data_IF_785623781486
#
_entry.id   IF_785623781486
#
_cell.length_a   1.000
_cell.length_b   1.000
_cell.length_c   1.000
_cell.angle_alpha   90.00
_cell.angle_beta   90.00
_cell.angle_gamma   90.00
#
_symmetry.space_group_name_H-M   'P 1'
#
loop_
_entity.id
_entity.type
_entity.pdbx_description
1 polymer ?
#
# COMPACT_ATOMS: atom_id res chain seq x y z
N UNK A 1 -15.69 46.34 -45.91
CA UNK A 1 -15.32 46.36 -44.93
C UNK A 1 -15.87 44.88 -44.25
N UNK A 2 -14.80 43.67 -43.87
CA UNK A 2 -15.10 42.94 -43.32
C UNK A 2 -14.38 42.62 -41.87
N UNK A 3 -15.40 42.70 -41.08
CA UNK A 3 -15.46 42.87 -39.55
C UNK A 3 -14.63 40.88 -39.05
N UNK A 4 -13.40 40.83 -38.72
CA UNK A 4 -12.90 39.78 -38.53
C UNK A 4 -13.40 39.33 -36.69
N UNK A 5 -13.82 38.57 -36.59
CA UNK A 5 -14.22 38.25 -35.51
C UNK A 5 -12.89 37.54 -34.66
N UNK A 6 -12.39 37.69 -34.31
CA UNK A 6 -11.48 36.93 -33.21
C UNK A 6 -12.11 36.57 -32.16
N UNK A 7 -12.55 35.19 -32.47
CA UNK A 7 -12.98 34.14 -30.94
C UNK A 7 -11.88 34.12 -30.23
N UNK A 8 -11.75 34.42 -29.19
CA UNK A 8 -10.96 34.32 -28.23
C UNK A 8 -11.44 32.53 -27.77
N UNK A 9 -10.58 31.55 -28.17
CA UNK A 9 -10.12 30.54 -26.91
C UNK A 9 -10.10 30.85 -25.71
N UNK A 10 -10.62 30.57 -24.77
CA UNK A 10 -10.52 30.64 -23.51
C UNK A 10 -10.31 29.34 -22.91
N UNK A 11 -9.12 28.88 -23.04
CA UNK A 11 -7.98 27.85 -22.67
C UNK A 11 -8.71 28.25 -21.00
N UNK A 12 -9.65 27.02 -20.67
CA UNK A 12 -10.53 26.95 -19.32
C UNK A 12 -9.12 25.71 -19.18
N UNK A 13 -7.82 26.03 -18.92
CA UNK A 13 -7.10 24.90 -18.22
C UNK A 13 -7.23 24.41 -16.48
N UNK A 14 -8.46 23.12 -17.11
CA UNK A 14 -8.76 22.80 -15.56
C UNK A 14 -7.58 22.37 -14.91
N UNK A 15 -7.79 22.43 -13.40
CA UNK A 15 -6.65 21.97 -12.73
C UNK A 15 -6.97 20.42 -12.80
N UNK A 16 -5.69 19.68 -12.96
CA UNK A 16 -5.78 18.36 -12.97
C UNK A 16 -6.54 17.62 -11.73
N UNK A 17 -7.06 16.34 -11.82
CA UNK A 17 -7.80 15.87 -10.60
C UNK A 17 -6.91 15.14 -9.89
N UNK A 18 -5.65 14.55 -9.93
CA UNK A 18 -4.77 14.37 -9.22
C UNK A 18 -3.07 14.72 -9.46
N UNK A 19 -2.42 15.12 -8.56
CA UNK A 19 -0.81 15.14 -9.05
C UNK A 19 0.07 14.07 -8.15
N UNK A 20 1.29 13.97 -8.79
CA UNK A 20 2.04 13.24 -8.37
C UNK A 20 3.75 14.40 -8.25
N UNK A 21 3.97 13.79 -6.55
CA UNK A 21 5.51 14.10 -6.64
C UNK A 21 6.66 13.36 -5.80
N UNK A 22 7.96 13.67 -6.49
CA UNK A 22 8.81 12.74 -5.51
C UNK A 22 9.95 13.53 -4.92
N UNK A 23 10.92 13.49 -4.17
CA UNK A 23 12.24 14.19 -4.21
C UNK A 23 13.23 13.08 -3.45
N UNK A 24 14.28 12.90 -4.20
CA UNK A 24 15.30 12.23 -3.05
C UNK A 24 16.14 13.03 -2.36
N UNK A 25 16.00 14.68 -2.10
CA UNK A 25 16.53 15.39 -1.08
C UNK A 25 16.39 14.65 0.19
N UNK A 26 17.19 14.16 1.30
CA UNK A 26 17.61 13.93 2.74
C UNK A 26 17.28 15.15 3.64
N UNK A 27 17.34 16.01 2.56
CA UNK A 27 16.93 17.59 3.45
C UNK A 27 15.38 18.01 4.22
N UNK A 28 14.97 18.05 4.77
CA UNK A 28 13.27 17.30 5.00
C UNK A 28 12.61 19.57 4.33
N UNK A 29 13.56 20.20 4.37
CA UNK A 29 13.12 21.41 3.72
C UNK A 29 12.76 21.82 2.46
N UNK A 30 14.22 21.06 1.91
CA UNK A 30 14.15 21.13 0.63
C UNK A 30 13.74 20.02 -0.09
N UNK A 31 13.26 18.81 0.41
CA UNK A 31 12.06 17.33 -0.19
C UNK A 31 10.15 18.03 0.36
N UNK A 32 10.38 18.79 1.38
CA UNK A 32 8.76 19.96 1.20
C UNK A 32 8.50 20.27 0.46
N UNK A 33 9.45 21.14 0.09
CA UNK A 33 9.46 22.38 -0.73
C UNK A 33 9.20 21.62 -1.92
N UNK A 34 9.86 20.55 -2.48
CA UNK A 34 9.85 19.94 -4.27
C UNK A 34 8.58 19.08 -4.18
N UNK A 35 7.68 18.36 -2.91
CA UNK A 35 6.61 18.02 -2.62
C UNK A 35 5.77 19.00 -3.45
N UNK A 36 5.72 20.01 -2.74
CA UNK A 36 4.74 21.35 -2.74
C UNK A 36 4.85 21.63 -4.13
N UNK A 37 5.50 22.20 -4.69
CA UNK A 37 6.05 22.85 -5.69
C UNK A 37 5.60 21.94 -7.21
N UNK A 38 5.69 20.66 -7.02
CA UNK A 38 5.03 19.60 -8.00
C UNK A 38 3.38 19.79 -7.89
N UNK A 39 2.54 19.22 -6.45
CA UNK A 39 1.87 19.23 -6.28
C UNK A 39 0.64 20.74 -6.12
N UNK A 40 1.74 21.81 -6.60
CA UNK A 40 0.90 23.23 -6.37
C UNK A 40 -0.63 23.65 -7.54
N UNK A 41 -0.48 22.89 -8.52
CA UNK A 41 -1.30 22.95 -10.19
C UNK A 41 -2.33 22.07 -9.67
N UNK A 42 -2.50 21.20 -8.41
CA UNK A 42 -3.68 19.95 -8.09
C UNK A 42 -4.34 20.87 -7.02
N UNK A 43 -5.51 21.46 -6.86
CA UNK A 43 -6.28 21.94 -5.99
C UNK A 43 -7.05 21.35 -4.75
N UNK A 44 -5.46 20.43 -3.70
CA UNK A 44 -6.00 19.64 -2.90
C UNK A 44 -6.65 19.54 -2.19
N UNK A 45 -7.86 18.51 -1.89
CA UNK A 45 -8.34 18.11 -0.59
C UNK A 45 -7.54 17.59 0.32
N UNK A 46 -7.02 16.10 0.04
CA UNK A 46 -5.89 16.19 1.08
C UNK A 46 -4.46 15.74 -0.17
N UNK A 47 -3.61 15.12 0.64
CA UNK A 47 -1.83 14.86 0.06
C UNK A 47 -1.90 13.73 1.05
N UNK A 48 -1.35 12.29 0.21
CA UNK A 48 -0.79 11.53 0.70
C UNK A 48 0.81 11.29 0.40
N UNK A 49 1.88 11.07 1.56
CA UNK A 49 2.85 10.51 1.27
C UNK A 49 3.67 9.74 2.06
N UNK A 50 4.48 8.88 1.06
CA UNK A 50 5.11 8.07 1.74
C UNK A 50 6.60 8.38 2.02
N UNK A 51 7.22 8.11 2.89
CA UNK A 51 8.80 8.83 3.16
C UNK A 51 9.80 7.38 3.71
N UNK A 52 11.12 7.51 3.47
CA UNK A 52 12.01 6.74 4.04
C UNK A 52 12.34 7.10 5.52
N UNK A 53 12.91 5.96 6.77
CA UNK A 53 13.00 6.20 7.61
C UNK A 53 14.28 7.25 8.17
N UNK A 54 15.07 7.26 7.14
CA UNK A 54 15.96 8.48 7.05
C UNK A 54 15.84 10.13 7.51
N UNK A 55 14.81 10.60 7.54
CA UNK A 55 14.51 11.57 7.06
C UNK A 55 14.43 11.99 9.12
N UNK A 56 14.45 13.09 9.47
CA UNK A 56 14.15 13.48 10.99
C UNK A 56 12.64 13.79 11.26
N UNK A 57 11.71 12.80 11.62
CA UNK A 57 10.49 12.58 11.05
C UNK A 57 9.66 13.84 11.89
N UNK A 58 10.10 14.23 13.00
CA UNK A 58 9.98 15.51 13.36
C UNK A 58 9.65 16.97 13.02
N UNK A 59 11.26 17.49 11.94
CA UNK A 59 11.55 18.16 11.50
C UNK A 59 10.74 18.13 10.14
N UNK A 60 10.18 16.85 9.30
CA UNK A 60 9.69 16.67 8.19
C UNK A 60 8.03 16.78 8.09
N UNK A 61 7.53 16.53 9.59
CA UNK A 61 6.51 17.22 9.79
C UNK A 61 6.01 18.27 9.50
N UNK A 62 6.81 19.01 10.74
CA UNK A 62 6.61 20.44 10.70
C UNK A 62 6.85 21.12 9.02
N UNK A 63 8.07 20.88 8.51
CA UNK A 63 7.94 21.21 7.24
C UNK A 63 6.82 20.68 6.35
N UNK A 64 6.29 19.92 6.34
CA UNK A 64 4.81 19.62 5.41
C UNK A 64 3.84 19.91 5.50
N UNK A 65 3.83 20.35 7.47
CA UNK A 65 2.62 21.04 7.80
C UNK A 65 2.53 22.53 7.39
N UNK A 66 3.49 23.32 7.48
CA UNK A 66 4.03 24.26 6.73
C UNK A 66 3.12 24.65 5.77
N UNK A 67 3.22 23.36 4.90
CA UNK A 67 2.96 23.94 3.00
C UNK A 67 1.16 23.79 3.28
N UNK A 68 0.39 22.59 3.98
CA UNK A 68 -0.46 21.91 4.45
C UNK A 68 -2.00 23.13 4.19
N UNK A 69 -1.80 24.16 5.37
CA UNK A 69 -3.20 24.64 5.50
C UNK A 69 -3.80 23.85 6.07
N UNK A 70 -4.89 23.73 5.48
CA UNK A 70 -6.04 23.16 5.87
C UNK A 70 -6.11 21.89 5.05
N UNK A 71 -5.25 21.77 4.19
CA UNK A 71 -5.49 20.40 3.34
C UNK A 71 -5.54 19.23 4.51
N UNK A 72 -5.84 18.10 4.36
CA UNK A 72 -5.73 17.26 5.18
C UNK A 72 -4.27 16.34 4.33
N UNK A 73 -3.49 15.66 5.56
CA UNK A 73 -2.18 14.95 5.53
C UNK A 73 -2.22 13.77 5.93
N UNK A 74 -1.91 12.89 5.20
CA UNK A 74 -1.58 11.57 5.56
C UNK A 74 -0.68 11.05 5.55
N UNK A 75 0.22 10.06 6.16
CA UNK A 75 1.43 9.23 5.40
C UNK A 75 1.69 7.84 5.99
N UNK A 76 2.71 7.48 5.66
CA UNK A 76 3.53 6.59 6.57
C UNK A 76 5.13 6.44 6.30
N UNK A 77 5.61 5.76 7.00
CA UNK A 77 7.06 5.26 6.65
C UNK A 77 7.33 4.40 6.25
N UNK A 78 8.22 3.63 5.24
CA UNK A 78 8.62 2.49 3.94
C UNK A 78 9.83 2.00 4.20
N UNK A 79 9.61 1.15 3.15
CA UNK A 79 10.75 -0.15 3.09
C UNK A 79 11.45 0.21 1.74
N UNK A 80 10.95 1.52 0.74
CA UNK A 80 11.18 2.15 -0.08
C UNK A 80 10.16 2.57 -0.77
N UNK A 81 10.30 3.63 -1.59
CA UNK A 81 9.61 4.72 -2.35
C UNK A 81 9.23 4.23 -4.20
N UNK A 82 8.41 4.44 -4.49
CA UNK A 82 7.91 4.56 -5.44
C UNK A 82 7.43 5.98 -6.55
N UNK A 83 8.19 6.32 -6.76
CA UNK A 83 8.19 7.91 -6.81
C UNK A 83 7.51 8.07 -8.57
N UNK A 84 7.56 9.74 -8.66
CA UNK A 84 7.38 9.45 -10.50
C UNK A 84 8.45 9.33 -11.12
N UNK A 85 9.73 8.93 -10.55
CA UNK A 85 10.95 8.79 -11.59
C UNK A 85 11.00 7.20 -11.46
N UNK A 86 9.86 6.31 -10.92
CA UNK A 86 10.05 4.74 -10.72
C UNK A 86 10.49 4.47 -8.78
N UNK A 87 11.41 3.23 -8.88
CA UNK A 87 11.73 2.55 -7.76
C UNK A 87 12.61 3.37 -7.31
N UNK A 88 12.81 4.19 -5.95
CA UNK A 88 13.72 4.48 -5.48
C UNK A 88 13.72 3.91 -3.88
N UNK A 89 14.98 4.36 -3.29
CA UNK A 89 15.55 4.35 -1.73
C UNK A 89 15.86 5.28 -1.30
N UNK A 90 15.29 5.96 -0.13
CA UNK A 90 16.02 7.28 0.75
C UNK A 90 15.51 8.13 -0.06
N UNK A 91 14.14 8.50 0.02
CA UNK A 91 13.28 9.49 -0.80
C UNK A 91 12.05 9.83 -0.21
N UNK A 92 11.00 10.41 -0.77
CA UNK A 92 10.11 10.70 -0.28
C UNK A 92 9.34 11.06 -1.20
N UNK A 93 8.18 10.24 -2.03
CA UNK A 93 7.08 10.82 -3.14
C UNK A 93 5.16 10.98 -2.29
N UNK A 94 4.74 11.73 -3.09
CA UNK A 94 3.50 12.19 -2.39
C UNK A 94 2.75 12.20 -3.94
N UNK A 95 1.11 12.00 -3.35
CA UNK A 95 0.30 12.56 -4.48
C UNK A 95 -0.76 13.27 -3.85
N UNK A 96 -1.59 14.00 -5.27
CA UNK A 96 -2.22 14.48 -4.03
C UNK A 96 -4.10 14.37 -5.06
N UNK A 97 -4.66 15.18 -4.30
CA UNK A 97 -6.61 14.58 -4.66
C UNK A 97 -7.19 15.71 -4.76
N UNK A 98 -7.75 15.92 -5.86
CA UNK A 98 -7.87 17.47 -5.94
C UNK A 98 -9.62 17.58 -5.24
N UNK A 99 -10.21 18.83 -4.49
CA UNK A 99 -11.32 18.65 -4.12
C UNK A 99 -12.36 18.95 -5.00
N UNK A 100 -12.09 19.13 -6.54
CA UNK A 100 -13.14 19.12 -7.80
C UNK A 100 -13.89 17.63 -7.81
N UNK A 101 -13.23 16.74 -7.87
CA UNK A 101 -13.09 15.47 -8.19
C UNK A 101 -13.13 14.58 -6.87
N UNK A 102 -12.61 15.06 -5.72
CA UNK A 102 -13.17 14.09 -4.75
C UNK A 102 -13.13 14.72 -3.03
N UNK A 103 -14.11 13.74 -2.39
CA UNK A 103 -13.92 13.95 -0.99
C UNK A 103 -13.76 13.30 -0.30
N UNK A 104 -13.07 13.64 0.97
CA UNK A 104 -12.01 12.84 1.45
C UNK A 104 -12.34 12.83 3.17
N UNK A 105 -12.52 12.16 3.88
CA UNK A 105 -12.37 12.31 5.44
C UNK A 105 -11.26 11.29 5.73
N UNK A 106 -10.79 11.37 7.08
CA UNK A 106 -9.13 10.86 7.66
C UNK A 106 -9.23 10.42 9.20
N UNK A 107 -9.24 9.71 9.57
CA UNK A 107 -9.22 9.56 11.10
C UNK A 107 -7.50 8.57 11.44
N UNK A 108 -7.24 9.03 12.68
CA UNK A 108 -6.32 8.24 13.40
C UNK A 108 -6.83 7.44 14.00
N UNK A 109 -6.63 5.83 14.25
CA UNK A 109 -7.12 5.11 14.95
C UNK A 109 -5.76 4.74 15.70
N UNK A 110 -5.69 5.08 17.08
CA UNK A 110 -4.87 4.70 18.44
C UNK A 110 -5.46 3.48 18.73
N UNK A 111 -4.49 3.07 19.69
CA UNK A 111 -4.91 1.77 20.43
C UNK A 111 -5.13 0.34 20.21
N UNK A 112 -4.45 -0.04 18.44
CA UNK A 112 -4.96 -0.72 17.74
C UNK A 112 -5.45 -2.20 18.73
N UNK A 113 -4.66 -2.38 19.82
CA UNK A 113 -4.88 -3.68 20.22
C UNK A 113 -6.64 -3.77 20.88
N UNK A 114 -7.03 -2.30 20.93
CA UNK A 114 -8.30 -2.40 21.38
C UNK A 114 -9.46 -2.09 20.70
N UNK A 115 -8.71 -1.92 19.30
CA UNK A 115 -9.65 -1.59 18.42
C UNK A 115 -10.73 -2.24 17.91
N UNK A 116 -12.21 -1.92 17.97
CA UNK A 116 -13.35 -3.31 18.07
C UNK A 116 -13.99 -3.14 16.45
N UNK A 117 -14.94 -4.59 16.62
CA UNK A 117 -15.88 -3.95 15.35
C UNK A 117 -16.94 -2.69 15.65
N UNK A 118 -17.08 -2.31 16.91
CA UNK A 118 -18.28 -1.30 17.09
C UNK A 118 -17.74 -0.10 17.02
N UNK A 119 -15.71 -0.07 17.11
CA UNK A 119 -15.23 1.26 17.31
C UNK A 119 -15.31 1.31 15.08
N UNK A 120 -14.93 0.54 14.74
CA UNK A 120 -14.76 0.60 13.35
C UNK A 120 -16.25 1.04 12.71
N UNK A 121 -17.18 0.75 12.88
CA UNK A 121 -18.93 0.87 12.71
C UNK A 121 -19.11 2.18 13.08
N UNK A 122 -18.75 3.17 14.08
CA UNK A 122 -19.01 4.25 14.76
C UNK A 122 -18.46 5.07 13.61
N UNK A 123 -16.85 4.87 13.94
CA UNK A 123 -16.19 5.50 12.56
C UNK A 123 -16.23 5.47 10.99
N UNK A 124 -17.11 4.38 10.37
CA UNK A 124 -17.04 4.29 9.06
C UNK A 124 -18.47 5.01 9.22
N UNK A 125 -19.57 4.80 9.64
CA UNK A 125 -20.86 5.56 9.89
C UNK A 125 -20.40 7.07 10.19
N UNK A 126 -19.98 7.47 10.60
CA UNK A 126 -19.17 9.05 10.98
C UNK A 126 -19.10 9.41 9.85
N UNK A 127 -17.88 8.97 9.16
CA UNK A 127 -17.12 9.56 8.15
C UNK A 127 -18.39 9.37 6.81
N UNK A 128 -18.75 8.30 6.37
CA UNK A 128 -19.71 8.25 5.63
C UNK A 128 -20.41 9.68 5.44
N UNK A 129 -21.29 9.39 7.06
CA UNK A 129 -22.17 10.87 7.11
C UNK A 129 -21.66 12.03 6.53
N UNK A 130 -20.52 11.99 6.87
CA UNK A 130 -19.27 13.24 6.44
C UNK A 130 -19.55 13.66 5.02
N UNK A 131 -19.07 12.57 4.07
CA UNK A 131 -19.14 12.25 2.97
C UNK A 131 -20.33 12.60 2.12
N UNK A 132 -21.74 11.99 2.29
CA UNK A 132 -22.91 12.23 1.92
C UNK A 132 -23.38 13.62 1.92
N UNK A 133 -22.45 14.56 2.43
CA UNK A 133 -22.89 16.20 2.86
C UNK A 133 -22.11 17.17 1.80
N UNK A 134 -21.15 16.37 1.36
CA UNK A 134 -19.86 16.55 0.39
C UNK A 134 -19.72 15.78 -0.65
N UNK A 135 -20.72 15.18 -1.70
CA UNK A 135 -20.12 13.95 -2.48
C UNK A 135 -20.04 14.82 -3.42
N UNK A 136 -18.92 14.24 -4.32
CA UNK A 136 -18.49 14.82 -5.34
C UNK A 136 -19.09 13.97 -6.74
N UNK A 137 -19.68 12.10 -6.48
CA UNK A 137 -20.21 11.63 -7.03
C UNK A 137 -21.53 11.99 -7.53
N UNK A 138 -22.23 11.02 -8.61
CA UNK A 138 -23.90 11.33 -8.65
C UNK A 138 -23.66 9.84 -8.46
N UNK A 139 -25.51 9.41 -7.76
CA UNK A 139 -25.77 8.21 -7.57
C UNK A 139 -25.20 8.05 -6.27
N UNK A 140 -25.53 6.56 -5.77
CA UNK A 140 -25.30 6.08 -4.43
C UNK A 140 -23.61 6.16 -3.92
N UNK A 141 -23.49 6.79 -2.93
CA UNK A 141 -22.66 7.37 -2.58
C UNK A 141 -21.34 6.05 -2.59
N UNK A 142 -21.97 4.99 -1.70
CA UNK A 142 -20.99 3.77 -2.00
C UNK A 142 -20.61 2.90 -2.86
N UNK A 143 -21.12 3.18 -4.09
CA UNK A 143 -20.31 2.92 -5.53
C UNK A 143 -19.06 3.80 -5.67
N UNK A 144 -19.17 4.67 -5.55
CA UNK A 144 -17.98 5.39 -5.47
C UNK A 144 -17.18 6.05 -4.37
N UNK A 145 -16.86 5.07 -3.79
CA UNK A 145 -16.21 4.97 -2.44
C UNK A 145 -15.04 3.85 -2.78
N UNK A 146 -13.72 4.03 -1.92
CA UNK A 146 -12.99 3.44 -1.18
C UNK A 146 -12.63 4.04 0.01
N UNK A 147 -12.17 3.18 0.61
CA UNK A 147 -11.57 3.27 1.81
C UNK A 147 -9.67 2.57 1.57
N UNK A 148 -8.95 3.55 2.39
CA UNK A 148 -7.44 3.42 2.10
C UNK A 148 -7.10 3.53 3.53
N UNK A 149 -6.08 2.16 3.88
CA UNK A 149 -5.14 2.18 5.52
C UNK A 149 -4.05 2.19 5.58
N UNK A 150 -3.69 3.21 5.98
CA UNK A 150 -2.20 2.89 6.25
C UNK A 150 -1.75 2.69 7.96
N UNK A 151 -1.22 1.48 7.85
CA UNK A 151 -1.04 0.87 9.72
C UNK A 151 0.49 0.81 9.96
N UNK A 152 0.95 0.96 11.18
CA UNK A 152 2.01 0.71 11.67
C UNK A 152 2.57 -1.20 11.75
N UNK A 153 3.45 -1.51 10.56
CA UNK A 153 3.88 -2.85 9.79
C UNK A 153 4.82 -3.56 11.45
N UNK A 154 4.78 -3.12 12.24
CA UNK A 154 5.44 -4.24 13.48
C UNK A 154 4.30 -3.79 14.53
N UNK A 155 2.91 -3.52 14.34
CA UNK A 155 1.87 -3.50 14.92
C UNK A 155 1.54 -5.01 15.80
N UNK A 156 1.33 -6.09 14.96
CA UNK A 156 0.80 -6.92 15.02
C UNK A 156 -0.72 -7.08 14.88
N UNK A 157 -1.25 -6.45 14.69
CA UNK A 157 -3.05 -5.72 14.90
C UNK A 157 -3.48 -5.75 13.41
N UNK A 158 -2.73 -5.72 12.64
CA UNK A 158 -3.05 -5.63 10.95
C UNK A 158 -4.53 -6.08 10.96
N UNK A 159 -4.38 -7.67 10.96
CA UNK A 159 -5.75 -8.85 10.56
C UNK A 159 -6.67 -7.79 11.28
N UNK A 160 -6.90 -8.17 12.86
CA UNK A 160 -7.75 -7.10 13.53
C UNK A 160 -8.64 -6.29 12.56
N UNK A 161 -7.41 -5.02 12.76
CA UNK A 161 -7.95 -3.30 12.39
C UNK A 161 -8.53 -3.30 11.02
N UNK A 162 -8.20 -4.15 10.38
CA UNK A 162 -8.80 -4.82 8.72
C UNK A 162 -9.63 -5.30 8.57
N UNK A 163 -9.69 -6.06 9.12
CA UNK A 163 -11.06 -7.50 9.53
C UNK A 163 -12.26 -6.47 9.88
N UNK A 164 -12.48 -5.28 11.00
CA UNK A 164 -12.83 -4.80 11.24
C UNK A 164 -13.27 -3.61 10.68
N UNK A 165 -12.34 -3.27 10.15
CA UNK A 165 -12.86 -2.03 9.24
C UNK A 165 -13.77 -2.04 7.84
N UNK A 166 -13.24 -3.08 7.59
CA UNK A 166 -14.21 -4.11 5.95
C UNK A 166 -15.22 -4.57 6.55
N UNK A 167 -15.89 -5.26 7.53
CA UNK A 167 -16.93 -5.37 7.96
C UNK A 167 -18.01 -4.53 8.13
N UNK A 168 -17.63 -3.22 8.69
CA UNK A 168 -18.32 -1.76 8.52
C UNK A 168 -17.93 -1.23 7.08
N UNK A 169 -17.39 -0.98 6.18
CA UNK A 169 -17.71 -0.95 5.01
C UNK A 169 -18.25 -1.52 3.95
N UNK A 170 -18.58 -2.46 4.55
CA UNK A 170 -19.57 -3.39 3.29
C UNK A 170 -19.36 -3.80 2.43
N UNK A 171 -19.73 -3.42 0.93
CA UNK A 171 -19.32 -3.71 -0.32
C UNK A 171 -18.55 -2.59 -0.96
N UNK A 172 -18.52 -1.34 0.04
CA UNK A 172 -17.19 -0.52 -0.36
C UNK A 172 -15.58 -0.94 0.18
N UNK A 173 -15.00 -1.18 -1.31
CA UNK A 173 -13.67 -1.75 -1.27
C UNK A 173 -12.30 -1.14 -0.36
N UNK A 174 -11.99 -2.15 0.14
CA UNK A 174 -10.67 -1.52 1.23
C UNK A 174 -9.18 -1.94 0.80
N UNK A 175 -8.00 -1.31 0.73
CA UNK A 175 -7.06 -1.08 0.29
C UNK A 175 -5.72 -0.86 1.03
N UNK A 176 -4.94 -0.91 0.44
CA UNK A 176 -3.48 -0.44 1.99
C UNK A 176 -2.46 -0.84 2.17
N UNK A 177 -1.57 -0.39 2.87
CA UNK A 177 -0.12 -1.53 2.98
C UNK A 177 -0.05 -0.52 4.56
N UNK A 178 0.94 -1.46 5.09
CA UNK A 178 1.45 -1.19 6.58
C UNK A 178 2.92 -1.11 6.05
N UNK A 179 3.32 0.23 6.83
CA UNK A 179 5.01 0.72 7.08
C UNK A 179 5.95 0.11 7.21
N UNK A 180 7.20 0.30 6.61
CA UNK A 180 8.01 0.34 7.04
C UNK A 180 9.32 0.93 7.30
N UNK A 181 10.29 0.11 7.78
CA UNK A 181 11.45 0.99 8.07
C UNK A 181 12.72 0.48 7.45
N UNK A 182 13.01 0.57 6.03
CA UNK A 182 14.16 0.08 5.26
C UNK A 182 14.40 -1.49 5.92
N UNK A 183 13.89 -1.66 5.96
CA UNK A 183 14.20 -3.80 6.82
C UNK A 183 14.89 -3.61 8.04
N UNK A 184 14.44 -3.04 8.78
CA UNK A 184 15.37 -2.50 10.04
C UNK A 184 14.50 -3.46 10.87
N UNK A 185 12.90 -3.19 11.22
CA UNK A 185 12.09 -4.06 11.64
C UNK A 185 12.78 -3.28 13.30
N UNK A 186 12.52 -2.45 13.30
CA UNK A 186 12.48 -1.21 14.94
C UNK A 186 11.46 -0.72 15.19
N UNK A 187 10.76 0.74 14.15
CA UNK A 187 10.14 1.36 14.11
C UNK A 187 9.66 1.71 12.93
N UNK A 188 8.12 1.53 12.87
CA UNK A 188 7.42 1.81 11.81
C UNK A 188 6.49 3.24 12.24
N UNK A 189 5.94 4.08 11.23
CA UNK A 189 5.29 4.73 11.63
C UNK A 189 3.93 5.78 10.73
N UNK A 190 3.23 6.03 10.74
CA UNK A 190 2.29 6.24 10.42
C UNK A 190 1.86 8.08 11.05
N UNK A 191 1.41 9.04 9.46
CA UNK A 191 1.00 10.29 9.98
C UNK A 191 -0.20 10.42 9.61
N UNK A 192 -0.86 11.62 10.64
CA UNK A 192 -1.85 12.21 10.43
C UNK A 192 -1.60 13.03 11.55
N UNK A 193 -2.58 14.58 11.02
CA UNK A 193 -2.64 15.80 11.40
C UNK A 193 -1.33 16.30 12.35
N UNK A 194 -0.39 16.13 11.05
CA UNK A 194 1.04 16.92 11.82
C UNK A 194 2.12 16.20 12.53
N UNK A 195 1.42 14.91 12.79
CA UNK A 195 2.35 14.31 13.60
C UNK A 195 2.99 12.55 13.06
N UNK A 196 3.60 12.03 13.45
CA UNK A 196 4.07 10.86 13.40
C UNK A 196 3.76 9.54 14.31
N UNK A 197 2.85 8.60 14.30
CA UNK A 197 2.51 7.97 15.49
C UNK A 197 2.73 6.60 15.13
N UNK A 198 3.46 5.76 16.23
CA UNK A 198 4.12 4.45 16.35
C UNK A 198 2.52 3.57 17.03
N UNK A 199 2.45 2.70 16.51
CA UNK A 199 0.99 1.23 17.35
C UNK A 199 -0.08 2.28 17.00
N UNK A 200 -0.29 3.13 15.59
CA UNK A 200 -0.99 3.76 14.86
C UNK A 200 -1.62 3.02 13.49
N UNK A 201 -2.82 3.26 13.41
CA UNK A 201 -3.32 3.12 11.87
C UNK A 201 -3.60 4.91 10.99
N UNK A 202 -3.86 4.98 10.06
CA UNK A 202 -4.86 5.71 9.50
C UNK A 202 -5.45 5.29 8.51
N UNK A 203 -7.21 5.67 8.66
CA UNK A 203 -7.92 5.20 7.68
C UNK A 203 -8.54 6.80 7.05
N UNK A 204 -8.65 6.51 5.60
CA UNK A 204 -8.99 7.63 4.60
C UNK A 204 -10.01 6.69 4.23
N UNK A 205 -11.01 7.47 3.62
CA UNK A 205 -12.54 7.33 2.84
C UNK A 205 -12.41 8.15 2.36
N UNK A 206 -12.69 8.08 1.18
CA UNK A 206 -12.34 8.59 -0.56
C UNK A 206 -13.63 8.34 -0.95
N UNK A 207 -14.70 9.25 -1.19
CA UNK A 207 -15.35 9.61 -2.48
C UNK A 207 -15.15 9.69 -3.28
N UNK A 208 -15.57 9.68 -5.04
CA UNK A 208 -14.77 10.31 -5.90
C UNK A 208 -15.84 10.55 -7.40
N UNK A 209 -15.84 11.11 -8.15
CA UNK A 209 -16.74 11.45 -9.40
C UNK A 209 -15.00 10.64 -10.89
N UNK A 210 -14.19 10.24 -10.31
CA UNK A 210 -13.22 9.21 -11.06
C UNK A 210 -13.73 7.85 -11.04
N UNK A 211 -13.60 7.58 -12.81
CA UNK A 211 -13.10 5.95 -12.29
C UNK A 211 -12.34 5.08 -11.40
N UNK A 212 -12.76 4.26 -10.95
CA UNK A 212 -11.31 3.63 -10.30
C UNK A 212 -11.76 2.36 -9.94
N UNK A 213 -10.80 1.15 -9.67
CA UNK A 213 -10.80 0.14 -9.66
C UNK A 213 -9.51 -0.91 -8.21
N UNK A 214 -9.90 -1.24 -7.68
CA UNK A 214 -9.00 -1.86 -6.59
C UNK A 214 -8.25 -3.70 -7.10
N UNK A 215 -7.48 -3.63 -6.69
CA UNK A 215 -7.00 -4.70 -7.58
C UNK A 215 -5.61 -5.52 -6.46
N UNK A 216 -5.40 -6.37 -6.40
CA UNK A 216 -4.60 -7.61 -6.02
C UNK A 216 -4.20 -8.68 -6.48
N UNK A 217 -2.91 -8.98 -6.85
CA UNK A 217 -2.05 -9.93 -7.31
C UNK A 217 -0.92 -10.34 -6.53
N UNK A 218 -0.58 -11.68 -6.94
CA UNK A 218 1.06 -12.51 -7.12
C UNK A 218 1.38 -13.01 -8.35
N UNK A 219 2.64 -12.78 -8.21
CA UNK A 219 3.29 -13.40 -9.65
C UNK A 219 4.14 -15.28 -9.57
N UNK A 220 3.04 -15.41 -8.08
CA UNK A 220 4.04 -16.57 -7.80
C UNK A 220 2.68 -18.02 -8.22
N UNK A 221 3.78 -19.32 -8.27
CA UNK A 221 2.99 -20.33 -8.90
C UNK A 221 3.29 -21.57 -7.84
N UNK A 222 2.96 -22.51 -7.48
CA UNK A 222 2.58 -23.64 -6.52
C UNK A 222 3.52 -24.74 -7.39
N UNK A 223 4.75 -24.93 -6.24
CA UNK A 223 5.16 -26.57 -6.33
C UNK A 223 4.60 -27.71 -5.56
N UNK A 224 4.96 -28.68 -5.56
CA UNK A 224 4.73 -29.87 -5.46
C UNK A 224 4.83 -29.84 -3.52
N UNK A 225 6.11 -29.07 -3.62
CA UNK A 225 6.25 -29.71 -1.43
C UNK A 225 5.26 -28.80 -0.82
N UNK A 226 5.45 -29.38 0.04
CA UNK A 226 4.43 -29.25 1.33
C UNK A 226 4.94 -29.15 2.81
N UNK A 227 4.63 -27.97 3.28
CA UNK A 227 5.15 -28.12 4.64
C UNK A 227 4.08 -28.25 5.94
N UNK A 228 3.76 -28.97 7.03
CA UNK A 228 2.65 -28.68 7.71
C UNK A 228 3.02 -27.95 8.84
N UNK A 229 2.49 -27.11 9.89
CA UNK A 229 2.98 -26.10 10.47
C UNK A 229 2.30 -27.38 12.01
N UNK A 230 3.34 -27.46 12.60
CA UNK A 230 3.02 -28.39 13.61
C UNK A 230 3.27 -28.05 15.10
N UNK A 231 3.91 -26.68 15.24
CA UNK A 231 3.92 -26.14 16.49
C UNK A 231 4.18 -24.61 16.25
N UNK A 232 3.58 -23.67 17.14
CA UNK A 232 3.07 -21.99 16.74
C UNK A 232 3.67 -22.05 18.07
N UNK A 233 4.01 -20.70 18.36
CA UNK A 233 3.88 -19.89 19.76
C UNK A 233 2.96 -19.00 19.23
N UNK A 234 1.24 -19.31 19.92
CA UNK A 234 0.66 -18.20 20.17
C UNK A 234 0.70 -16.86 20.27
N UNK A 235 -0.26 -16.33 19.19
CA UNK A 235 -0.46 -14.69 18.83
C UNK A 235 0.63 -14.17 18.92
N UNK A 236 1.86 -14.68 18.58
CA UNK A 236 3.53 -14.62 17.65
C UNK A 236 3.43 -14.21 16.40
N UNK A 237 3.18 -15.07 15.70
CA UNK A 237 3.39 -15.22 14.55
C UNK A 237 4.29 -16.04 14.43
N UNK A 238 5.17 -16.60 15.03
CA UNK A 238 6.13 -17.49 15.26
C UNK A 238 5.83 -18.89 15.12
N UNK A 239 6.21 -19.65 14.28
CA UNK A 239 6.36 -20.64 13.96
C UNK A 239 8.01 -21.73 14.05
N UNK A 240 7.68 -22.60 15.50
CA UNK A 240 8.91 -23.56 16.00
C UNK A 240 8.84 -24.66 15.12
N UNK A 241 7.92 -25.14 14.25
CA UNK A 241 8.20 -26.53 13.60
C UNK A 241 7.56 -26.76 12.76
N UNK A 242 7.66 -27.31 11.71
CA UNK A 242 7.66 -27.83 10.36
C UNK A 242 7.51 -29.67 10.69
N UNK A 243 6.69 -29.81 10.28
CA UNK A 243 7.01 -31.78 9.97
C UNK A 243 7.06 -32.52 11.06
N UNK A 244 6.96 -31.61 12.64
CA UNK A 244 7.30 -31.82 13.33
C UNK A 244 9.08 -32.18 13.58
N UNK A 245 9.78 -31.31 12.87
CA UNK A 245 11.39 -30.91 13.08
C UNK A 245 11.41 -29.36 13.53
N UNK A 246 12.64 -28.58 13.47
CA UNK A 246 12.59 -27.37 13.84
C UNK A 246 12.20 -26.46 12.33
N UNK A 247 11.76 -25.61 12.35
CA UNK A 247 10.94 -24.91 11.23
C UNK A 247 12.24 -24.46 10.63
N UNK A 248 13.58 -23.68 11.12
CA UNK A 248 14.53 -23.43 10.26
C UNK A 248 15.02 -24.36 9.41
N UNK A 249 15.56 -25.74 10.21
CA UNK A 249 16.25 -26.59 9.33
C UNK A 249 15.03 -27.15 8.25
N UNK A 250 13.76 -27.34 8.67
CA UNK A 250 13.11 -28.14 7.77
C UNK A 250 12.63 -27.35 6.37
N UNK A 251 12.39 -25.82 6.27
CA UNK A 251 13.07 -25.07 5.64
C UNK A 251 13.80 -25.08 4.56
N UNK A 252 14.87 -25.11 5.11
CA UNK A 252 16.18 -25.75 4.96
C UNK A 252 16.44 -26.64 3.89
N UNK A 253 16.08 -27.62 4.63
CA UNK A 253 15.89 -29.53 3.82
C UNK A 253 15.07 -28.83 2.09
N UNK A 254 13.39 -28.35 2.10
CA UNK A 254 12.75 -28.48 1.60
C UNK A 254 13.16 -27.86 0.18
N UNK A 255 13.94 -26.29 0.71
CA UNK A 255 14.63 -25.77 -0.51
C UNK A 255 16.42 -26.06 -0.77
N UNK A 256 16.64 -26.96 -0.35
CA UNK A 256 18.06 -27.08 -0.21
C UNK A 256 18.68 -26.67 -0.57
N UNK A 257 18.70 -25.65 0.56
CA UNK A 257 19.86 -24.73 1.36
C UNK A 257 20.36 -25.11 2.65
N UNK A 258 21.21 -24.39 3.51
CA UNK A 258 22.03 -24.49 4.55
C UNK A 258 21.35 -23.12 5.77
N UNK A 259 21.85 -23.26 7.13
CA UNK A 259 21.05 -22.69 7.41
C UNK A 259 21.75 -21.01 8.00
N UNK A 260 23.33 -21.20 7.79
CA UNK A 260 23.70 -19.55 7.01
C UNK A 260 23.55 -19.13 6.28
N UNK A 261 22.66 -19.11 4.72
CA UNK A 261 21.95 -18.63 4.37
C UNK A 261 20.79 -17.98 4.33
N UNK A 262 20.34 -18.73 5.07
CA UNK A 262 18.85 -18.07 5.46
C UNK A 262 18.76 -16.34 5.46
N UNK A 263 18.15 -15.61 4.84
CA UNK A 263 17.68 -14.04 4.88
C UNK A 263 16.44 -13.96 4.06
N UNK A 264 16.45 -12.24 4.07
CA UNK A 264 15.42 -11.82 3.64
C UNK A 264 15.34 -11.95 2.43
N UNK A 265 16.59 -12.02 1.58
CA UNK A 265 16.15 -12.52 0.07
C UNK A 265 16.28 -13.37 -0.31
N UNK A 266 16.48 -14.53 0.54
CA UNK A 266 16.00 -16.29 0.37
C UNK A 266 14.58 -16.46 0.84
N UNK A 267 13.89 -15.53 1.73
CA UNK A 267 12.87 -15.99 1.91
C UNK A 267 11.67 -15.16 0.81
N UNK A 268 12.32 -14.09 0.44
CA UNK A 268 11.87 -13.51 -1.07
C UNK A 268 11.74 -14.42 -2.49
N UNK A 269 12.91 -15.49 -2.20
CA UNK A 269 13.19 -16.37 -3.36
C UNK A 269 12.29 -17.82 -3.46
N UNK A 270 11.73 -18.19 -2.01
CA UNK A 270 11.22 -19.12 -1.52
C UNK A 270 10.06 -19.40 -0.82
N UNK A 271 8.77 -18.39 -1.41
CA UNK A 271 8.16 -18.14 -0.17
C UNK A 271 7.13 -19.08 -0.15
N UNK A 272 5.85 -19.51 0.87
CA UNK A 272 5.01 -20.22 1.15
C UNK A 272 3.61 -19.23 1.10
N UNK A 273 2.91 -20.43 0.86
CA UNK A 273 1.59 -19.93 0.76
C UNK A 273 0.61 -21.30 1.74
N UNK A 274 -0.51 -20.93 1.65
CA UNK A 274 -1.70 -21.20 2.55
C UNK A 274 -2.75 -21.29 1.18
N UNK A 275 -3.84 -22.56 1.19
CA UNK A 275 -4.76 -22.75 -0.03
C UNK A 275 -5.60 -22.84 1.00
N UNK A 276 -6.88 -22.19 0.44
CA UNK A 276 -7.74 -21.25 1.67
C UNK A 276 -9.19 -21.26 -0.16
N UNK A 277 -9.79 -22.25 0.51
CA UNK A 277 -10.82 -22.77 -1.49
C UNK A 277 -9.98 -23.15 -2.42
N UNK A 278 -10.00 -22.15 -3.20
CA UNK A 278 -9.40 -22.18 -4.81
C UNK A 278 -8.26 -21.60 -4.45
N UNK A 279 -7.91 -20.44 -3.71
CA UNK A 279 -6.98 -19.67 -3.76
C UNK A 279 -5.74 -19.76 -2.51
N UNK A 280 -4.84 -19.00 -3.51
CA UNK A 280 -3.34 -19.28 -2.58
C UNK A 280 -3.05 -17.59 -1.62
N UNK A 281 -3.00 -18.23 -1.04
CA UNK A 281 -2.38 -16.94 0.21
C UNK A 281 -1.09 -16.60 0.64
N UNK A 282 -0.12 -16.13 0.17
CA UNK A 282 1.43 -16.32 0.35
C UNK A 282 1.29 -15.75 2.35
N UNK A 283 2.50 -16.50 2.84
CA UNK A 283 2.82 -16.83 4.37
C UNK A 283 4.08 -16.61 4.14
N UNK A 284 4.44 -14.97 4.49
CA UNK A 284 6.31 -14.48 4.26
C UNK A 284 6.83 -14.64 5.16
N UNK A 285 7.89 -15.30 5.64
CA UNK A 285 8.78 -15.29 6.74
C UNK A 285 9.67 -13.86 6.58
N UNK A 286 9.72 -13.59 7.92
CA UNK A 286 10.58 -12.05 8.15
C UNK A 286 11.87 -12.39 8.39
N UNK A 287 11.94 -13.65 9.49
CA UNK A 287 13.20 -13.99 10.18
C UNK A 287 13.58 -14.95 10.59
N UNK A 288 14.74 -15.40 11.17
CA UNK A 288 14.70 -16.68 11.55
C UNK A 288 15.52 -16.39 13.31
N UNK A 289 14.60 -17.20 13.86
CA UNK A 289 14.78 -16.72 15.78
C UNK A 289 16.06 -17.65 16.22
N UNK A 290 16.61 -16.99 16.91
CA UNK A 290 17.95 -17.78 17.51
C UNK A 290 17.50 -19.46 18.11
N UNK A 291 16.36 -20.07 18.17
CA UNK A 291 16.05 -20.98 18.72
C UNK A 291 15.88 -22.01 17.71
N UNK A 292 15.59 -21.62 15.96
CA UNK A 292 15.56 -21.88 15.08
C UNK A 292 14.27 -22.28 14.61
N UNK A 293 13.48 -21.16 14.94
CA UNK A 293 11.62 -21.02 14.90
C UNK A 293 11.91 -20.19 13.85
N UNK A 294 10.74 -19.74 13.02
CA UNK A 294 10.76 -18.49 12.17
C UNK A 294 9.55 -17.70 12.49
N UNK A 295 9.74 -16.24 12.48
CA UNK A 295 8.99 -15.67 12.71
C UNK A 295 8.18 -14.82 11.10
N UNK A 296 7.32 -14.93 11.09
CA UNK A 296 6.40 -14.87 10.03
C UNK A 296 5.58 -12.90 9.69
N UNK A 297 5.39 -12.24 8.88
CA UNK A 297 4.60 -11.35 8.41
C UNK A 297 3.11 -10.87 8.78
N UNK A 298 2.53 -12.14 9.04
CA UNK A 298 0.78 -12.50 8.87
C UNK A 298 0.65 -13.69 10.18
N UNK A 299 -0.22 -13.59 10.39
CA UNK A 299 -1.15 -14.83 11.06
C UNK A 299 -0.53 -15.92 10.98
N UNK A 300 -0.37 -17.07 11.31
CA UNK A 300 -0.56 -18.40 11.08
C UNK A 300 -0.59 -19.13 12.26
N UNK A 301 -1.58 -20.19 12.23
CA UNK A 301 -1.39 -21.36 13.48
C UNK A 301 -0.94 -22.86 12.84
N UNK A 302 -0.77 -23.55 14.14
CA UNK A 302 -1.02 -24.89 14.04
C UNK A 302 -2.01 -25.95 12.98
N UNK A 303 -1.40 -26.99 12.39
CA UNK A 303 -2.05 -27.77 11.37
C UNK A 303 -2.56 -26.71 9.83
N UNK A 304 -2.17 -25.94 9.95
CA UNK A 304 -1.87 -25.08 8.79
C UNK A 304 -0.79 -25.99 8.22
N UNK A 305 -1.29 -26.20 6.30
CA UNK A 305 -0.36 -26.83 5.17
C UNK A 305 0.04 -25.80 4.39
N UNK A 306 1.42 -25.47 4.58
CA UNK A 306 2.02 -24.42 3.78
C UNK A 306 2.47 -25.22 2.47
N UNK A 307 2.07 -24.16 1.34
CA UNK A 307 2.56 -25.13 -0.32
C UNK A 307 3.97 -24.13 -0.87
N UNK A 308 5.03 -24.82 -1.07
CA UNK A 308 6.30 -23.68 -1.53
C UNK A 308 5.53 -23.24 -2.80
N UNK A 309 6.29 -22.14 -2.77
CA UNK A 309 5.90 -21.35 -4.20
C UNK A 309 7.42 -20.89 -4.79
N UNK A 310 6.86 -20.85 -6.35
CA UNK A 310 8.24 -20.39 -6.58
C UNK A 310 7.78 -19.05 -8.03
N UNK A 311 8.72 -18.56 -8.01
CA UNK A 311 8.34 -16.70 -9.46
C UNK A 311 8.19 -17.44 -10.35
N UNK A 312 7.31 -17.06 -10.80
CA UNK A 312 6.55 -17.18 -12.34
C UNK A 312 7.01 -16.19 -13.32
N UNK A 313 7.73 -14.98 -13.29
CA UNK A 313 8.29 -13.65 -14.03
C UNK A 313 7.29 -12.89 -13.31
N UNK A 314 7.82 -12.39 -12.41
CA UNK A 314 7.49 -11.14 -11.97
C UNK A 314 6.87 -9.47 -12.69
N UNK A 315 7.66 -9.24 -13.54
CA UNK A 315 7.91 -8.06 -14.63
C UNK A 315 6.29 -8.04 -15.42
N UNK A 316 6.52 -9.52 -16.14
CA UNK A 316 6.05 -9.77 -17.02
C UNK A 316 4.31 -9.86 -16.44
N UNK A 317 4.16 -10.64 -15.30
CA UNK A 317 2.99 -10.25 -14.56
C UNK A 317 2.49 -9.21 -14.24
N UNK A 318 3.14 -7.97 -13.78
CA UNK A 318 3.26 -6.93 -13.30
C UNK A 318 2.98 -5.91 -14.68
N UNK A 319 3.44 -5.67 -15.82
CA UNK A 319 2.79 -5.52 -17.27
C UNK A 319 1.30 -5.92 -17.51
N UNK A 320 1.48 -7.28 -17.57
CA UNK A 320 0.01 -7.79 -17.76
C UNK A 320 -1.55 -7.35 -16.87
N UNK A 321 -0.83 -7.05 -15.66
CA UNK A 321 -2.00 -6.97 -14.82
C UNK A 321 -2.37 -5.14 -15.24
N UNK A 322 -1.43 -4.35 -15.00
CA UNK A 322 -0.96 -3.08 -15.28
C UNK A 322 -2.09 -2.52 -16.55
N UNK A 323 -1.59 -3.50 -17.81
CA UNK A 323 -2.48 -3.57 -19.21
C UNK A 323 -3.80 -3.74 -18.97
N UNK A 324 -4.26 -4.40 -18.47
CA UNK A 324 -5.59 -5.16 -17.64
C UNK A 324 -6.41 -4.03 -17.53
N UNK A 325 -5.62 -3.62 -16.47
CA UNK A 325 -6.35 -1.97 -16.10
C UNK A 325 -6.90 -1.10 -16.81
N UNK A 326 -5.39 -0.71 -17.19
CA UNK A 326 -5.84 0.38 -18.27
C UNK A 326 -6.61 -0.48 -19.60
N UNK A 327 -6.53 -1.27 -19.93
CA UNK A 327 -7.84 -1.30 -20.66
C UNK A 327 -9.62 -1.25 -20.50
N UNK A 328 -9.26 -1.57 -18.86
CA UNK A 328 -11.15 -1.63 -18.27
C UNK A 328 -11.28 -0.14 -17.79
N UNK A 329 -10.50 0.71 -17.74
CA UNK A 329 -10.66 2.27 -17.07
C UNK A 329 -10.09 2.63 -18.19
N UNK A 330 -9.20 2.58 -19.23
CA UNK A 330 -9.29 3.85 -20.11
C UNK A 330 -7.78 4.37 -19.77
N UNK A 331 -7.45 5.48 -19.88
CA UNK A 331 -6.12 6.39 -19.62
C UNK A 331 -6.29 6.12 -17.58
N UNK A 332 -5.01 5.60 -17.16
CA UNK A 332 -4.82 5.91 -15.84
C UNK A 332 -4.10 7.31 -15.27
N UNK A 333 -4.85 7.91 -14.72
CA UNK A 333 -3.86 9.24 -14.30
C UNK A 333 -3.06 9.30 -12.74
N UNK A 334 -4.03 8.60 -12.36
CA UNK A 334 -3.04 7.73 -10.70
C UNK A 334 -2.86 6.07 -10.00
N UNK A 335 -2.00 5.49 -10.23
CA UNK A 335 -1.89 3.98 -9.54
C UNK A 335 -1.34 4.50 -7.81
N UNK A 336 -2.06 4.30 -7.20
CA UNK A 336 -1.67 4.56 -5.79
C UNK A 336 -0.93 2.96 -5.71
N UNK A 337 0.18 2.53 -5.18
CA UNK A 337 0.35 1.05 -4.94
C UNK A 337 0.97 1.12 -3.94
N UNK A 338 1.12 -0.61 -3.01
CA UNK A 338 1.42 -1.30 -2.37
C UNK A 338 2.14 -2.34 -3.01
N UNK A 339 3.32 -2.05 -2.97
CA UNK A 339 4.10 -3.28 -3.25
C UNK A 339 4.95 -3.58 -2.70
N UNK A 340 4.94 -5.42 -2.41
CA UNK A 340 5.27 -6.06 -1.33
C UNK A 340 7.13 -5.48 -0.73
N UNK A 341 7.75 -5.63 0.39
CA UNK A 341 9.07 -5.51 0.41
C UNK A 341 10.06 -7.08 -0.57
N UNK A 342 9.00 -8.01 -0.27
CA UNK A 342 9.76 -9.46 -1.12
C UNK A 342 9.49 -9.58 -2.64
N UNK A 343 8.90 -8.53 -3.01
CA UNK A 343 8.49 -8.36 -4.22
C UNK A 343 9.34 -7.49 -4.22
N UNK A 344 10.12 -6.23 -3.77
CA UNK A 344 11.42 -5.95 -3.78
C UNK A 344 12.66 -6.03 -4.16
N UNK A 345 12.55 -6.87 -3.24
CA UNK A 345 13.91 -8.40 -2.45
C UNK A 345 14.05 -8.56 -3.63
N UNK A 346 13.12 -9.65 -4.66
CA UNK A 346 13.30 -9.76 -5.97
C UNK A 346 13.53 -9.03 -7.01
N UNK A 347 12.73 -7.92 -7.32
CA UNK A 347 13.17 -6.83 -8.62
C UNK A 347 14.85 -6.53 -8.57
N UNK A 348 15.60 -6.17 -7.14
CA UNK A 348 16.75 -5.88 -6.89
C UNK A 348 17.53 -7.57 -6.66
N UNK A 349 17.59 -8.83 -6.75
CA UNK A 349 18.03 -9.57 -6.48
C UNK A 349 18.09 -9.95 -8.20
N UNK A 350 17.44 -9.97 -9.22
CA UNK A 350 17.73 -10.00 -10.91
C UNK A 350 17.18 -8.97 -11.20
N UNK A 351 18.25 -7.50 -11.06
CA UNK A 351 18.18 -6.70 -11.49
C UNK A 351 16.84 -6.19 -12.46
N UNK A 352 15.91 -6.30 -11.99
CA UNK A 352 14.46 -5.35 -12.67
C UNK A 352 14.42 -4.00 -12.56
N UNK A 353 15.23 -3.49 -11.23
CA UNK A 353 14.86 -2.14 -11.46
C UNK A 353 14.16 -1.15 -12.08
N UNK A 354 15.11 -0.75 -13.14
CA UNK A 354 15.00 -0.31 -14.37
C UNK A 354 14.21 -0.52 -14.85
N UNK A 355 13.97 -1.55 -15.18
CA UNK A 355 12.56 -2.37 -16.19
C UNK A 355 11.07 -2.14 -15.26
N UNK A 356 10.84 -2.61 -14.04
CA UNK A 356 10.11 -1.90 -13.04
C UNK A 356 9.92 -0.58 -13.18
N UNK A 357 10.86 0.36 -12.90
CA UNK A 357 10.45 1.94 -13.45
C UNK A 357 9.96 2.10 -14.29
N UNK A 358 10.35 1.87 -15.34
CA UNK A 358 9.64 2.37 -16.75
C UNK A 358 8.01 1.62 -16.53
N UNK A 359 7.85 0.56 -16.59
CA UNK A 359 6.45 0.02 -16.10
C UNK A 359 5.83 0.69 -14.93
N UNK A 360 6.05 1.01 -13.89
CA UNK A 360 5.91 1.96 -13.37
C UNK A 360 5.30 3.93 -13.36
N UNK A 361 6.09 4.11 -14.26
CA UNK A 361 6.39 5.15 -14.71
C UNK A 361 5.19 5.80 -15.71
N UNK A 362 5.09 4.84 -16.62
CA UNK A 362 4.18 4.69 -17.93
C UNK A 362 2.39 4.67 -17.63
N UNK A 363 2.40 3.97 -16.04
CA UNK A 363 0.93 3.55 -15.32
C UNK A 363 0.76 4.55 -14.32
N UNK A 364 1.96 5.98 -14.32
CA UNK A 364 1.48 7.07 -13.08
C UNK A 364 1.85 6.31 -12.08
N UNK A 365 2.49 5.37 -11.13
CA UNK A 365 2.10 5.14 -10.46
C UNK A 365 3.16 6.16 -9.15
N UNK A 366 2.63 5.56 -8.19
CA UNK A 366 2.67 6.46 -6.57
C UNK A 366 2.74 5.37 -5.63
N UNK A 367 3.54 5.34 -5.06
CA UNK A 367 3.66 3.47 -3.81
C UNK A 367 4.55 3.77 -3.12
N UNK A 368 4.63 2.65 -2.52
CA UNK A 368 5.93 2.29 -1.39
C UNK A 368 5.78 0.68 -1.17
N UNK A 369 7.11 0.03 -0.71
CA UNK A 369 7.50 -1.21 -0.62
C UNK A 369 6.86 -1.49 0.62
N UNK A 370 5.99 -2.05 1.33
CA UNK A 370 5.37 -2.55 2.51
C UNK A 370 5.65 -3.66 2.72
N UNK A 371 5.62 -4.05 4.43
CA UNK A 371 5.84 -5.00 5.22
C UNK A 371 4.42 -6.04 5.27
N UNK A 372 3.45 -5.52 4.49
CA UNK A 372 2.06 -6.07 4.50
C UNK A 372 0.83 -5.21 3.53
N UNK A 373 0.45 -6.25 2.26
CA UNK A 373 -0.31 -5.36 1.48
C UNK A 373 -1.95 -5.93 2.21
N UNK A 374 -3.07 -4.95 1.92
CA UNK A 374 -4.10 -4.40 2.63
C UNK A 374 -4.88 -4.88 1.66
N UNK A 375 -6.28 -6.06 1.69
CA UNK A 375 -7.64 -5.61 0.45
C UNK A 375 -8.67 -6.16 1.12
N UNK A 376 -9.62 -5.70 1.27
CA UNK A 376 -10.95 -6.17 1.52
C UNK A 376 -11.13 -7.15 2.60
N UNK A 377 -10.44 -6.93 4.29
CA UNK A 377 -10.41 -7.31 5.14
C UNK A 377 -8.86 -8.27 5.31
N UNK A 378 -8.43 -8.77 4.19
CA UNK A 378 -6.99 -9.91 4.31
C UNK A 378 -5.93 -8.76 4.09
N UNK A 379 -5.30 -9.35 5.06
CA UNK A 379 -3.32 -8.77 5.08
C UNK A 379 -2.51 -9.81 4.46
N UNK A 380 -2.02 -9.51 3.65
CA UNK A 380 -1.38 -10.19 2.71
C UNK A 380 0.18 -9.72 2.16
N UNK A 381 0.99 -10.91 1.65
CA UNK A 381 2.16 -10.38 1.44
C UNK A 381 2.57 -11.14 -0.01
N UNK A 382 3.81 -10.64 -0.36
CA UNK A 382 4.17 -11.12 -1.99
C UNK A 382 3.09 -10.16 -2.90
N UNK A 383 2.16 -9.78 -2.64
CA UNK A 383 1.63 -9.37 -3.20
C UNK A 383 1.75 -7.33 -4.05
N UNK A 384 1.12 -7.46 -5.37
CA UNK A 384 1.10 -6.02 -5.39
C UNK A 384 -0.34 -5.68 -5.41
N UNK A 385 -0.37 -4.87 -4.63
CA UNK A 385 -2.06 -4.34 -4.15
C UNK A 385 -2.37 -2.98 -4.26
N UNK A 386 -3.32 -2.41 -4.87
CA UNK A 386 -3.80 -0.85 -5.39
C UNK A 386 -4.65 -0.38 -5.66
N UNK A 387 -5.00 0.85 -6.12
CA UNK A 387 -6.01 1.20 -6.68
C UNK A 387 -5.73 1.82 -7.87
N UNK A 388 -6.54 1.73 -8.89
CA UNK A 388 -5.85 2.80 -10.03
C UNK A 388 -7.19 3.76 -10.84
N UNK A 389 -7.19 4.68 -10.61
CA UNK A 389 -7.61 5.62 -10.98
C UNK A 389 -7.86 6.37 -12.20
N UNK A 390 -9.01 6.51 -12.86
CA UNK A 390 -8.90 6.88 -14.48
C UNK A 390 -9.35 8.59 -14.52
N UNK A 391 -9.84 8.55 -15.33
CA UNK A 391 -10.89 9.89 -16.19
C UNK A 391 -12.21 10.18 -15.00
N UNK A 392 -12.27 11.83 -14.43
CA UNK A 392 -13.40 11.89 -14.32
C UNK A 392 -14.53 11.18 -15.05
N UNK A 393 -15.68 10.94 -14.71
CA UNK A 393 -16.96 10.16 -15.71
C UNK A 393 -17.65 11.88 -16.42
N UNK A 394 -17.53 11.59 -17.55
CA UNK A 394 -18.34 12.58 -18.58
C UNK A 394 -19.33 12.20 -17.99
N UNK A 395 -19.82 13.52 -17.16
CA UNK A 395 -21.40 14.18 -17.46
C UNK A 395 -21.74 13.74 -18.88
N UNK A 396 -22.96 12.52 -19.29
CA UNK A 396 -23.36 12.79 -20.47
C UNK A 396 -24.35 14.07 -20.33
N UNK A 397 -24.14 14.90 -21.51
CA UNK A 397 -25.23 16.35 -21.75
C UNK A 397 -26.83 15.98 -21.71
#
# INVERSE_FOLDING_TARGET
MLSHSIQHAVNDTFAPAVARAGSESLDPVVAAKEIYTSLAECEATCVVFYCCTRYPLEQLSKELSRYCGDIKVIGCTSAGEITPLGCRKHSICAFALSKQHFSVETALIENLATFSETDADELVSGMLENLRKRTVSAGPIEQHCFGLTLLDGLSIREELVINALNLSLQDIPLVGGSAGDDQHFVDTQVFCNGRFYSHAAVFMLVNTSCQFEVFSYHHLAPEEEKLVVTQTAPGQRVVEEFNAEPAALEYCRINGLKLEELSSEVFAMNPLAVQIGDQLYIRSIQQVNDDLSLTFFCAIDAGIVLTRMQSSGLHAHTAMVLNELQQRLGNIDLLIGFDCIHRRAEIDKLDLCESMSSLYRDHHMIGFNTYGEQINGLHLNHTFTGVAIGAPHRSQP
#
